data_IF_632269440410
#
_entry.id   IF_632269440410
#
_cell.length_a   1.000
_cell.length_b   1.000
_cell.length_c   1.000
_cell.angle_alpha   90.00
_cell.angle_beta   90.00
_cell.angle_gamma   90.00
#
_symmetry.space_group_name_H-M   'P 1'
#
loop_
_entity.id
_entity.type
_entity.pdbx_description
1 polymer ?
#
# COMPACT_ATOMS: atom_id res chain seq x y z
N UNK A 1 8.37 -65.55 32.74
CA UNK A 1 7.02 -66.15 32.33
C UNK A 1 5.60 -66.07 33.25
N UNK A 2 5.45 -66.51 34.69
CA UNK A 2 4.55 -65.70 35.41
C UNK A 2 3.95 -64.12 35.38
N UNK A 3 5.08 -62.96 35.21
CA UNK A 3 4.32 -62.06 34.92
C UNK A 3 3.53 -61.89 33.92
N UNK A 4 4.14 -62.66 32.67
CA UNK A 4 3.14 -61.89 31.64
C UNK A 4 1.71 -62.75 31.58
N UNK A 5 1.80 -63.65 32.39
CA UNK A 5 -0.19 -64.61 32.70
C UNK A 5 -0.93 -63.53 33.85
N UNK A 6 0.00 -63.02 35.11
CA UNK A 6 -1.02 -62.07 35.71
C UNK A 6 -1.58 -60.63 34.92
N UNK A 7 -0.19 -60.52 33.84
CA UNK A 7 -0.75 -59.27 33.16
C UNK A 7 -2.47 -59.32 32.07
N UNK A 8 -2.06 -60.67 31.80
CA UNK A 8 -3.11 -60.76 30.73
C UNK A 8 -4.30 -61.28 31.52
N UNK A 9 -4.33 -61.89 33.05
CA UNK A 9 -5.61 -62.30 33.53
C UNK A 9 -6.32 -60.48 34.02
N UNK A 10 -5.28 -60.08 34.30
CA UNK A 10 -5.74 -58.32 34.93
C UNK A 10 -6.36 -57.90 33.75
N UNK A 11 -5.68 -58.06 32.77
CA UNK A 11 -6.52 -57.06 31.50
C UNK A 11 -7.88 -58.02 31.39
N UNK A 12 -7.77 -59.31 31.45
CA UNK A 12 -9.00 -59.96 30.95
C UNK A 12 -10.46 -59.55 32.52
N UNK A 13 -9.61 -59.47 33.18
CA UNK A 13 -10.46 -59.02 34.57
C UNK A 13 -11.35 -57.55 34.19
N UNK A 14 -10.62 -56.62 33.65
CA UNK A 14 -10.90 -55.53 33.41
C UNK A 14 -11.94 -55.21 32.67
N UNK A 15 -11.61 -56.20 31.14
CA UNK A 15 -12.53 -55.96 29.92
C UNK A 15 -14.32 -56.97 30.53
N UNK A 16 -13.70 -57.59 31.05
CA UNK A 16 -15.22 -58.02 31.50
C UNK A 16 -15.98 -57.58 32.61
N UNK A 17 -15.26 -56.35 33.58
CA UNK A 17 -15.88 -55.23 34.82
C UNK A 17 -16.77 -54.60 34.21
N UNK A 18 -17.85 -54.69 33.53
CA UNK A 18 -18.37 -53.04 33.33
C UNK A 18 -18.48 -52.11 33.94
N UNK A 19 -17.95 -51.85 35.37
CA UNK A 19 -17.95 -50.92 36.16
C UNK A 19 -16.44 -50.37 36.12
N UNK A 20 -15.97 -51.16 35.63
CA UNK A 20 -13.92 -50.57 35.73
C UNK A 20 -13.95 -50.74 34.25
N UNK A 21 -14.73 -50.95 33.72
CA UNK A 21 -14.33 -50.82 32.05
C UNK A 21 -15.08 -48.93 31.90
N UNK A 22 -16.62 -48.71 32.62
CA UNK A 22 -16.54 -47.14 32.73
C UNK A 22 -16.25 -46.38 33.34
N UNK A 23 -15.38 -46.41 34.31
CA UNK A 23 -14.64 -45.80 35.36
C UNK A 23 -13.02 -45.58 34.12
N UNK A 24 -12.55 -46.17 33.58
CA UNK A 24 -11.71 -46.30 32.79
C UNK A 24 -12.03 -45.42 31.01
N UNK A 25 -12.84 -45.45 31.11
CA UNK A 25 -13.57 -44.63 30.03
C UNK A 25 -13.57 -43.18 30.46
N UNK A 26 -14.23 -43.16 31.13
CA UNK A 26 -14.34 -41.69 31.85
C UNK A 26 -13.15 -40.79 32.26
N UNK A 27 -11.86 -41.98 33.07
CA UNK A 27 -10.83 -41.19 33.31
C UNK A 27 -10.11 -41.05 31.69
N UNK A 28 -10.00 -41.98 30.71
CA UNK A 28 -9.10 -41.42 29.03
C UNK A 28 -10.42 -40.59 29.11
N UNK A 29 -11.45 -39.99 28.84
CA UNK A 29 -12.15 -38.88 28.65
C UNK A 29 -11.73 -37.29 29.02
N UNK A 30 -10.51 -37.57 30.48
CA UNK A 30 -10.68 -36.23 30.95
C UNK A 30 -9.49 -35.69 30.12
N UNK A 31 -8.36 -36.41 29.72
CA UNK A 31 -7.44 -35.56 28.72
C UNK A 31 -7.87 -35.14 27.29
N UNK A 32 -8.88 -36.21 26.75
CA UNK A 32 -9.63 -35.70 25.41
C UNK A 32 -10.11 -34.41 25.67
N UNK A 33 -11.03 -34.23 26.88
CA UNK A 33 -11.94 -33.20 27.14
C UNK A 33 -11.22 -31.73 27.41
N UNK A 34 -10.08 -32.36 28.22
CA UNK A 34 -9.17 -31.18 28.01
C UNK A 34 -7.95 -30.84 26.92
N UNK A 35 -7.78 -31.63 26.08
CA UNK A 35 -7.40 -31.93 25.07
C UNK A 35 -8.30 -30.79 23.38
N UNK A 36 -9.93 -30.83 23.66
CA UNK A 36 -10.76 -30.57 23.06
C UNK A 36 -10.74 -28.84 23.70
N UNK A 37 -11.07 -28.75 24.48
CA UNK A 37 -11.22 -27.20 24.81
C UNK A 37 -9.99 -26.52 25.04
N UNK A 38 -8.99 -27.09 25.22
CA UNK A 38 -7.45 -26.19 24.93
C UNK A 38 -7.02 -26.01 23.06
N UNK A 39 -7.47 -27.30 22.43
CA UNK A 39 -7.48 -26.88 20.95
C UNK A 39 -8.25 -26.04 20.53
N UNK A 40 -9.83 -25.98 20.87
CA UNK A 40 -11.66 -24.87 21.10
C UNK A 40 -10.45 -23.52 21.05
N UNK A 41 -10.26 -23.79 22.13
CA UNK A 41 -9.77 -21.92 22.45
C UNK A 41 -8.33 -21.45 21.73
N UNK A 42 -7.63 -22.49 21.18
CA UNK A 42 -6.17 -21.68 20.34
C UNK A 42 -6.99 -22.22 18.87
N UNK A 43 -7.48 -22.76 18.60
CA UNK A 43 -8.24 -22.32 17.08
C UNK A 43 -8.46 -21.51 16.80
N UNK A 44 -8.92 -20.61 17.19
CA UNK A 44 -9.67 -19.58 17.08
C UNK A 44 -9.65 -17.77 18.04
N UNK A 45 -7.94 -17.89 18.25
CA UNK A 45 -7.49 -16.81 19.57
C UNK A 45 -7.72 -15.87 19.30
N UNK A 46 -8.42 -15.05 18.38
CA UNK A 46 -8.88 -13.68 17.46
C UNK A 46 -10.29 -13.91 17.19
N UNK A 47 -11.22 -15.08 17.97
CA UNK A 47 -12.58 -14.92 17.23
C UNK A 47 -13.36 -13.95 17.98
N UNK A 48 -12.74 -13.30 19.08
CA UNK A 48 -13.92 -12.22 19.68
C UNK A 48 -13.06 -10.98 19.86
N UNK A 49 -12.27 -11.30 19.08
CA UNK A 49 -11.20 -9.90 18.86
C UNK A 49 -11.74 -8.29 18.88
N UNK A 50 -13.43 -8.17 18.34
CA UNK A 50 -14.43 -7.39 18.00
C UNK A 50 -14.66 -6.53 19.30
N UNK A 51 -14.54 -7.46 20.34
CA UNK A 51 -14.81 -6.32 21.77
C UNK A 51 -13.60 -5.65 22.42
N UNK A 52 -12.61 -5.99 21.41
CA UNK A 52 -11.28 -5.42 22.47
C UNK A 52 -11.06 -3.68 21.73
N UNK A 53 -11.01 -2.73 22.52
CA UNK A 53 -11.41 -1.26 22.25
C UNK A 53 -10.15 -1.22 22.12
N UNK A 54 -9.97 -0.75 20.52
CA UNK A 54 -8.87 -0.27 20.00
C UNK A 54 -8.85 1.46 19.64
N UNK A 55 -8.22 2.55 20.33
CA UNK A 55 -8.53 3.96 20.20
C UNK A 55 -7.27 3.82 18.87
N UNK A 56 -7.91 4.41 17.81
CA UNK A 56 -7.35 5.35 16.48
C UNK A 56 -7.53 6.86 16.79
N UNK A 57 -6.58 7.22 16.43
CA UNK A 57 -6.08 8.88 16.73
C UNK A 57 -5.56 9.20 15.48
N UNK A 58 -6.37 10.11 14.40
CA UNK A 58 -5.63 10.93 13.44
C UNK A 58 -5.47 12.51 13.65
N UNK A 59 -3.90 12.21 13.59
CA UNK A 59 -3.71 13.74 13.69
C UNK A 59 -2.81 14.36 11.80
N UNK A 60 -3.23 13.73 11.46
CA UNK A 60 -2.57 13.57 9.86
C UNK A 60 -3.39 15.14 9.30
N UNK A 61 -2.08 15.72 8.71
CA UNK A 61 -3.06 17.42 8.63
C UNK A 61 -3.27 16.99 6.64
N UNK A 62 -3.10 16.24 5.95
CA UNK A 62 -3.14 15.74 4.66
C UNK A 62 -1.94 16.53 3.89
N UNK A 63 -1.68 16.27 2.93
CA UNK A 63 -0.75 16.94 1.46
C UNK A 63 -1.49 17.25 0.46
N UNK A 64 -0.54 17.83 -0.46
CA UNK A 64 -0.71 18.11 -1.84
C UNK A 64 0.28 17.25 -2.58
N UNK A 65 -0.53 16.45 -3.06
CA UNK A 65 0.98 15.16 -4.73
C UNK A 65 -0.59 16.06 -5.86
N UNK A 66 1.05 16.20 -6.28
CA UNK A 66 0.58 16.78 -8.04
C UNK A 66 -0.44 17.62 -8.20
N UNK A 67 -0.20 18.85 -7.15
CA UNK A 67 -2.01 20.05 -7.17
C UNK A 67 -3.19 19.08 -6.55
N UNK A 68 -3.53 17.63 -6.38
CA UNK A 68 -4.69 16.66 -5.81
C UNK A 68 -4.01 17.09 -4.50
N UNK A 69 -5.18 17.05 -3.61
CA UNK A 69 -5.38 16.66 -2.41
C UNK A 69 -5.32 15.40 -1.96
N UNK A 70 -4.05 14.99 -1.03
CA UNK A 70 -3.51 13.45 -0.56
C UNK A 70 -3.90 13.14 0.71
N UNK A 71 -4.96 12.84 1.44
CA UNK A 71 -5.13 12.40 3.20
C UNK A 71 -5.41 11.35 3.02
N UNK A 72 -4.47 10.49 3.43
CA UNK A 72 -4.08 9.44 3.75
C UNK A 72 -4.61 8.81 4.94
N UNK A 73 -4.19 9.48 6.43
CA UNK A 73 -4.52 9.57 7.45
C UNK A 73 -6.28 9.22 7.18
N UNK A 74 -6.93 10.26 7.02
CA UNK A 74 -8.49 10.41 6.74
C UNK A 74 -9.20 8.80 5.92
N UNK A 75 -8.42 8.56 4.32
CA UNK A 75 -8.49 7.24 3.95
C UNK A 75 -8.65 6.44 4.99
N UNK A 76 -7.81 5.92 6.09
CA UNK A 76 -7.27 5.15 6.60
C UNK A 76 -8.16 4.67 7.21
N UNK A 77 -8.60 6.24 8.24
CA UNK A 77 -9.79 6.34 9.18
C UNK A 77 -11.52 5.29 8.61
N UNK A 78 -11.24 6.26 7.59
CA UNK A 78 -12.60 5.43 7.09
C UNK A 78 -12.73 3.82 6.51
N UNK A 79 -11.50 3.68 5.90
CA UNK A 79 -11.50 1.86 5.84
C UNK A 79 -11.51 1.34 7.10
N UNK A 80 -11.01 1.90 8.34
CA UNK A 80 -11.02 1.13 9.68
C UNK A 80 -12.83 1.28 10.54
N UNK A 81 -13.21 2.49 10.05
CA UNK A 81 -14.45 2.47 10.37
C UNK A 81 -15.48 1.47 9.55
N UNK A 82 -15.02 0.97 8.75
CA UNK A 82 -15.81 -0.08 8.35
C UNK A 82 -15.17 -1.58 8.46
N UNK A 83 -14.33 -1.85 8.98
CA UNK A 83 -13.70 -2.82 9.66
C UNK A 83 -13.96 -3.42 10.89
N UNK A 84 -14.70 -4.49 11.22
CA UNK A 84 -15.28 -5.31 12.24
C UNK A 84 -14.51 -6.32 12.92
N UNK A 85 -13.26 -6.36 12.72
CA UNK A 85 -12.31 -7.18 13.16
C UNK A 85 -11.97 -6.94 14.41
N UNK A 86 -11.80 -5.59 14.73
CA UNK A 86 -11.97 -4.98 16.20
C UNK A 86 -12.60 -3.82 16.41
N UNK A 87 -12.63 -3.79 17.98
CA UNK A 87 -13.86 -2.59 18.06
C UNK A 87 -13.17 -0.90 18.17
N UNK A 88 -12.56 -0.82 17.00
CA UNK A 88 -12.53 0.19 16.86
C UNK A 88 -13.24 1.84 17.65
N UNK A 89 -12.37 2.86 18.43
CA UNK A 89 -12.88 3.72 18.50
C UNK A 89 -12.11 4.82 18.41
N UNK A 90 -12.49 6.10 17.56
CA UNK A 90 -11.96 6.72 17.30
C UNK A 90 -12.22 8.11 18.12
N UNK A 91 -10.91 8.60 18.20
CA UNK A 91 -10.74 9.50 19.50
C UNK A 91 -9.85 10.50 19.44
N UNK A 92 -9.59 11.32 19.67
CA UNK A 92 -8.95 12.51 20.19
C UNK A 92 -7.72 11.70 20.95
N UNK A 93 -6.39 12.60 20.52
CA UNK A 93 -4.73 12.04 21.15
C UNK A 93 -5.13 12.41 22.55
N UNK A 94 -5.88 12.82 23.65
CA UNK A 94 -5.89 12.96 24.77
C UNK A 94 -7.47 12.04 25.40
N UNK A 95 -7.96 11.58 24.73
CA UNK A 95 -9.59 10.51 25.19
C UNK A 95 -8.63 9.24 24.93
N UNK A 96 -7.29 9.43 24.10
CA UNK A 96 -6.56 8.22 24.31
C UNK A 96 -5.54 7.77 25.22
N UNK A 97 -4.96 8.87 25.22
CA UNK A 97 -3.97 8.80 26.80
C UNK A 97 -4.95 8.59 27.71
N UNK A 98 -5.71 8.99 28.12
CA UNK A 98 -6.59 9.03 29.69
C UNK A 98 -7.35 7.34 29.52
N UNK A 99 -7.80 7.16 28.37
CA UNK A 99 -8.27 5.47 27.61
C UNK A 99 -6.98 4.79 27.95
N UNK A 100 -5.65 4.68 27.78
CA UNK A 100 -4.85 3.97 27.74
C UNK A 100 -4.24 4.05 29.91
N UNK A 101 -4.27 5.09 30.03
CA UNK A 101 -3.82 5.27 31.59
C UNK A 101 -5.35 4.44 32.49
N UNK A 102 -6.63 4.48 32.09
CA UNK A 102 -7.61 4.14 32.92
C UNK A 102 -7.85 2.41 32.58
N UNK A 103 -6.96 2.41 31.05
CA UNK A 103 -6.92 0.90 31.23
C UNK A 103 -8.42 0.04 30.18
N UNK A 104 -8.86 1.19 29.48
CA UNK A 104 -10.50 1.21 28.77
C UNK A 104 -9.73 0.69 27.18
N UNK A 105 -8.48 1.52 27.29
CA UNK A 105 -7.60 0.89 25.61
C UNK A 105 -6.73 -0.07 25.90
N UNK A 106 -6.82 -1.09 24.94
CA UNK A 106 -5.57 -2.29 24.91
C UNK A 106 -4.63 -1.79 24.18
N UNK A 107 -4.91 -0.78 23.04
CA UNK A 107 -3.81 -0.80 21.90
C UNK A 107 -4.53 1.00 21.64
N UNK A 108 -3.57 1.41 21.25
CA UNK A 108 -3.60 2.94 20.77
C UNK A 108 -2.75 3.19 19.26
N UNK A 109 -3.70 3.45 18.29
CA UNK A 109 -2.80 3.49 16.76
C UNK A 109 -2.83 5.28 16.56
N UNK A 110 -1.75 5.61 16.11
CA UNK A 110 -2.09 7.19 16.04
C UNK A 110 -0.96 7.19 14.97
N UNK A 111 -2.12 7.87 13.70
CA UNK A 111 -1.16 8.34 12.81
C UNK A 111 -0.41 9.57 12.80
N UNK A 112 -0.06 9.92 12.71
CA UNK A 112 1.14 11.66 12.64
C UNK A 112 0.84 12.70 12.33
N UNK A 113 1.01 13.65 12.34
CA UNK A 113 0.56 15.01 11.54
C UNK A 113 1.10 14.90 9.97
N UNK A 114 2.89 14.65 10.24
CA UNK A 114 3.22 15.03 8.60
C UNK A 114 2.62 13.26 7.99
N UNK A 115 2.03 12.55 8.42
CA UNK A 115 1.90 10.98 7.48
C UNK A 115 1.47 11.31 6.51
N UNK A 116 0.67 12.22 5.54
CA UNK A 116 0.28 12.24 4.22
C UNK A 116 1.51 12.69 3.73
N UNK A 117 2.16 14.11 4.26
CA UNK A 117 3.44 14.83 3.30
C UNK A 117 4.39 13.53 3.46
N UNK A 118 4.79 12.68 4.38
CA UNK A 118 5.79 12.16 4.00
C UNK A 118 5.45 10.91 3.02
N UNK A 119 4.15 10.50 3.25
CA UNK A 119 3.28 9.71 1.80
C UNK A 119 3.50 10.17 0.36
N UNK A 120 3.68 11.89 0.59
CA UNK A 120 3.39 12.52 -0.56
C UNK A 120 5.05 12.82 -0.84
N UNK A 121 5.76 13.05 -0.45
CA UNK A 121 7.17 13.26 -0.73
C UNK A 121 7.89 11.88 -1.38
N UNK A 122 7.13 10.88 -2.63
CA UNK A 122 7.77 10.28 -3.30
C UNK A 122 7.86 10.62 -4.63
N UNK A 123 7.87 11.51 -4.97
CA UNK A 123 7.67 12.29 -5.93
C UNK A 123 8.84 13.68 -6.20
N UNK A 124 9.01 13.83 -4.61
CA UNK A 124 10.16 14.71 -4.49
C UNK A 124 11.77 13.67 -4.77
N UNK A 125 12.85 14.71 -4.62
CA UNK A 125 13.80 13.70 -4.85
C UNK A 125 14.79 13.30 -3.34
N UNK A 126 14.02 13.52 -2.51
CA UNK A 126 14.26 12.13 -1.37
C UNK A 126 13.56 12.30 -0.79
N UNK A 127 12.81 10.50 -0.99
CA UNK A 127 11.36 10.18 -0.23
C UNK A 127 11.53 9.99 1.43
N UNK A 128 10.71 10.31 2.13
CA UNK A 128 10.53 10.03 3.45
C UNK A 128 9.37 8.73 4.03
N UNK A 129 10.01 7.89 4.76
CA UNK A 129 8.98 7.01 5.43
C UNK A 129 8.03 7.87 5.69
N UNK A 130 6.77 7.34 5.84
CA UNK A 130 5.70 7.38 6.42
C UNK A 130 5.38 6.57 7.64
N UNK A 131 5.39 7.07 8.88
CA UNK A 131 5.45 5.75 9.84
C UNK A 131 4.42 6.16 10.42
N UNK A 132 3.71 4.80 11.53
CA UNK A 132 2.74 4.65 12.28
C UNK A 132 3.13 4.46 13.77
N UNK A 133 2.41 5.34 14.50
CA UNK A 133 2.67 4.71 16.05
C UNK A 133 1.82 3.90 16.95
N UNK A 134 2.41 3.29 17.22
CA UNK A 134 1.22 1.98 18.04
C UNK A 134 1.72 1.73 19.48
N UNK A 135 0.69 2.18 20.49
CA UNK A 135 1.09 2.32 21.97
C UNK A 135 0.10 1.30 22.72
N UNK A 136 0.71 0.82 23.17
CA UNK A 136 0.09 -0.69 23.89
C UNK A 136 0.68 -0.63 25.51
N UNK A 137 -0.71 -1.10 25.70
CA UNK A 137 -0.99 -1.24 27.58
C UNK A 137 -0.45 -2.36 27.91
N UNK A 138 0.81 -2.22 28.92
CA UNK A 138 1.53 -3.08 29.44
C UNK A 138 0.55 -3.70 30.53
N UNK A 139 -0.76 -3.86 30.39
CA UNK A 139 -1.24 -4.56 32.03
C UNK A 139 -1.98 -5.65 31.13
N UNK A 140 -1.51 -6.33 30.05
CA UNK A 140 -2.33 -7.53 29.68
C UNK A 140 -1.69 -8.12 28.56
N UNK A 141 -0.48 -8.91 29.44
CA UNK A 141 0.85 -9.47 28.18
C UNK A 141 0.71 -10.26 27.00
N UNK A 142 -0.28 -11.40 27.20
CA UNK A 142 -0.61 -12.04 25.94
C UNK A 142 -1.77 -11.64 25.11
N UNK A 143 -3.36 -11.38 25.59
CA UNK A 143 -3.99 -10.58 24.78
C UNK A 143 -4.07 -9.39 24.03
N UNK A 144 -3.28 -8.36 25.46
CA UNK A 144 -2.60 -7.08 24.36
C UNK A 144 -1.58 -7.00 23.07
N UNK A 145 -0.79 -8.10 23.63
CA UNK A 145 0.40 -8.53 22.40
C UNK A 145 -0.31 -8.78 20.87
N UNK A 146 -1.52 -9.78 20.55
CA UNK A 146 -2.47 -10.30 20.07
C UNK A 146 -2.89 -9.17 18.89
N UNK A 147 -3.65 -8.60 20.24
CA UNK A 147 -4.79 -7.63 19.40
C UNK A 147 -3.79 -6.51 18.89
N UNK A 148 -2.68 -6.22 19.65
CA UNK A 148 -1.91 -4.62 19.16
C UNK A 148 -1.02 -5.22 18.02
N UNK A 149 -0.52 -6.91 17.88
CA UNK A 149 0.00 -7.25 16.62
C UNK A 149 -1.19 -7.41 15.18
N UNK A 150 -2.41 -7.79 15.82
CA UNK A 150 -3.10 -7.61 14.56
C UNK A 150 -3.82 -6.28 13.98
N UNK A 151 -3.74 -5.38 15.23
CA UNK A 151 -4.19 -4.15 14.69
C UNK A 151 -2.92 -3.63 13.68
N UNK A 152 -1.91 -3.41 14.38
CA UNK A 152 -0.50 -3.08 13.77
C UNK A 152 -0.13 -4.11 12.06
N UNK A 153 -0.75 -5.32 12.36
CA UNK A 153 -0.89 -5.71 10.63
C UNK A 153 -1.77 -5.17 10.04
N UNK A 154 -3.39 -4.88 10.65
CA UNK A 154 -4.06 -4.17 9.95
C UNK A 154 -3.73 -3.21 8.95
N UNK A 155 -3.65 -2.26 10.22
CA UNK A 155 -3.08 -0.87 9.67
C UNK A 155 -2.11 -0.85 8.62
N UNK A 156 -1.03 -1.73 8.91
CA UNK A 156 0.08 -1.51 8.02
C UNK A 156 -0.34 -1.90 6.52
N UNK A 157 -1.24 -2.82 6.45
CA UNK A 157 -1.77 -3.26 5.63
C UNK A 157 -2.81 -2.44 4.36
N UNK A 158 -3.51 -2.03 5.35
CA UNK A 158 -4.41 -0.46 4.49
C UNK A 158 -3.22 0.01 4.20
N UNK A 159 -2.75 0.88 4.60
CA UNK A 159 -1.22 1.80 4.79
C UNK A 159 -0.68 1.73 3.11
N UNK A 160 -0.19 0.09 3.31
CA UNK A 160 0.80 -0.25 2.25
C UNK A 160 -0.42 -0.07 1.13
N UNK A 161 -1.53 -0.58 1.14
CA UNK A 161 -2.59 -0.48 -0.16
C UNK A 161 -2.16 1.05 -0.70
N UNK A 162 -3.21 1.86 0.91
CA UNK A 162 -2.92 3.32 -0.23
C UNK A 162 -1.83 4.15 -0.62
N UNK A 163 -0.73 3.61 -0.15
CA UNK A 163 0.47 3.91 -0.97
C UNK A 163 0.82 3.62 -1.76
N UNK A 164 0.74 2.43 -2.20
CA UNK A 164 1.17 1.55 -3.45
C UNK A 164 0.29 2.13 -4.15
N UNK A 165 -1.11 2.76 -4.02
CA UNK A 165 -2.20 3.36 -4.55
C UNK A 165 -1.44 5.07 -5.59
N UNK A 166 -0.76 5.27 -4.59
CA UNK A 166 -0.98 6.81 -4.95
C UNK A 166 0.31 6.51 -5.31
N UNK A 167 1.16 5.71 -5.17
CA UNK A 167 2.67 5.31 -5.87
C UNK A 167 2.35 4.85 -7.34
N UNK A 168 1.46 4.12 -7.89
CA UNK A 168 1.30 3.65 -8.90
C UNK A 168 0.61 4.86 -10.18
N UNK A 169 -0.56 5.91 -9.93
CA UNK A 169 -1.03 6.77 -9.67
C UNK A 169 0.13 7.79 -10.31
N UNK A 170 1.35 8.11 -8.86
CA UNK A 170 1.86 9.42 -9.38
C UNK A 170 2.93 8.75 -11.18
N UNK A 171 3.67 7.22 -10.66
CA UNK A 171 3.76 6.55 -12.04
C UNK A 171 3.67 7.44 -13.09
N UNK A 172 2.17 6.69 -13.69
CA UNK A 172 1.63 6.61 -14.71
C UNK A 172 1.24 8.14 -14.91
N UNK A 173 1.14 9.13 -14.02
CA UNK A 173 1.18 10.79 -14.59
C UNK A 173 2.36 11.05 -15.26
N UNK A 174 3.33 10.59 -14.53
CA UNK A 174 4.91 10.98 -15.02
C UNK A 174 4.76 10.30 -16.34
N UNK A 175 4.86 9.20 -16.95
CA UNK A 175 4.56 8.23 -18.07
C UNK A 175 3.25 9.00 -19.04
N UNK A 176 2.02 9.61 -18.43
CA UNK A 176 1.66 10.45 -19.59
C UNK A 176 2.50 12.22 -19.99
N UNK A 177 2.80 12.43 -18.92
CA UNK A 177 4.34 13.26 -18.87
C UNK A 177 4.66 13.13 -19.60
N UNK A 178 5.32 12.01 -19.69
CA UNK A 178 6.68 11.62 -21.05
C UNK A 178 6.15 11.96 -22.34
N UNK A 179 5.19 10.63 -22.56
CA UNK A 179 4.36 10.64 -23.54
C UNK A 179 4.08 11.96 -24.42
N UNK A 180 3.73 12.85 -23.44
CA UNK A 180 3.18 14.15 -24.20
C UNK A 180 4.84 14.67 -24.46
N UNK A 181 5.61 15.25 -23.64
CA UNK A 181 7.12 15.33 -24.23
C UNK A 181 7.61 14.77 -25.95
N UNK A 182 7.17 13.34 -25.63
CA UNK A 182 7.64 12.61 -26.75
C UNK A 182 7.06 13.48 -28.08
N UNK A 183 6.13 13.74 -27.99
CA UNK A 183 4.58 13.97 -28.83
C UNK A 183 5.65 15.51 -29.35
N UNK A 184 5.45 16.17 -28.48
CA UNK A 184 6.31 17.86 -28.96
C UNK A 184 7.30 17.41 -29.48
N UNK A 185 8.48 16.55 -28.76
CA UNK A 185 9.60 16.26 -30.06
C UNK A 185 9.27 15.97 -31.04
N UNK A 186 8.26 14.97 -31.52
CA UNK A 186 7.63 14.26 -32.38
C UNK A 186 7.67 15.67 -33.80
N UNK A 187 6.50 16.01 -32.89
CA UNK A 187 6.28 17.47 -33.71
C UNK A 187 7.15 18.50 -34.00
N UNK A 188 7.91 18.61 -33.10
CA UNK A 188 9.37 19.43 -33.41
C UNK A 188 10.32 19.08 -34.45
N UNK A 189 10.12 17.63 -34.58
CA UNK A 189 11.38 17.56 -35.57
C UNK A 189 10.59 17.23 -36.71
N UNK A 190 9.21 16.84 -37.06
CA UNK A 190 8.06 17.38 -38.03
C UNK A 190 8.68 18.63 -38.62
N UNK A 191 8.41 19.71 -37.72
CA UNK A 191 8.43 20.92 -38.52
C UNK A 191 9.73 21.40 -39.20
N UNK A 192 10.94 21.05 -38.07
CA UNK A 192 12.01 20.65 -38.84
C UNK A 192 12.20 20.32 -40.23
N UNK A 193 11.96 19.30 -40.24
CA UNK A 193 11.80 18.63 -41.40
C UNK A 193 11.50 18.99 -42.69
N UNK A 194 10.22 19.61 -42.16
CA UNK A 194 9.04 21.00 -43.38
C UNK A 194 10.20 21.61 -43.92
N UNK A 195 10.54 22.58 -42.61
CA UNK A 195 11.82 23.68 -42.69
C UNK A 195 12.62 23.58 -43.70
N UNK A 196 13.53 22.31 -43.21
CA UNK A 196 14.16 21.90 -44.49
C UNK A 196 14.22 21.86 -45.64
N UNK A 197 12.74 21.65 -45.68
CA UNK A 197 12.18 20.59 -47.31
C UNK A 197 12.14 22.36 -48.01
N UNK A 198 11.69 23.36 -47.69
CA UNK A 198 11.19 24.88 -47.89
C UNK A 198 12.89 25.47 -47.71
N UNK A 199 13.39 25.75 -47.16
CA UNK A 199 14.59 26.34 -47.24
C UNK A 199 15.19 25.72 -48.52
N UNK A 200 15.51 24.19 -48.82
CA UNK A 200 16.36 23.69 -50.03
C UNK A 200 15.64 23.93 -51.36
N UNK A 201 13.53 23.87 -51.19
CA UNK A 201 13.38 24.43 -52.59
C UNK A 201 13.83 25.92 -52.46
N UNK A 202 13.82 26.98 -51.60
CA UNK A 202 13.84 28.14 -52.01
C UNK A 202 15.06 28.46 -52.57
N UNK A 203 16.41 27.40 -51.81
CA UNK A 203 17.61 27.67 -52.36
C UNK A 203 17.74 27.00 -53.87
N UNK A 204 16.72 26.41 -54.57
CA UNK A 204 16.91 26.04 -55.71
C UNK A 204 16.25 27.06 -57.00
N UNK A 205 15.24 27.84 -56.13
CA UNK A 205 14.54 28.56 -56.99
C UNK A 205 15.51 29.93 -56.83
N UNK A 206 16.36 30.44 -56.03
CA UNK A 206 17.33 31.17 -55.62
C UNK A 206 18.61 31.28 -56.95
N UNK A 207 18.92 29.76 -56.56
CA UNK A 207 19.82 29.55 -57.88
C UNK A 207 19.13 29.62 -59.59
N UNK A 208 18.04 29.35 -59.74
CA UNK A 208 17.23 29.84 -61.27
C UNK A 208 17.18 31.24 -61.24
N UNK A 209 16.94 31.74 -60.39
CA UNK A 209 16.63 33.16 -60.68
C UNK A 209 18.15 33.57 -61.32
N UNK A 210 19.21 33.87 -60.25
CA UNK A 210 20.47 34.02 -60.37
C UNK A 210 21.15 33.75 -61.82
N UNK A 211 20.81 32.48 -62.34
CA UNK A 211 20.68 31.74 -63.21
C UNK A 211 20.37 32.42 -64.36
N UNK A 212 19.25 32.57 -64.72
CA UNK A 212 18.14 34.02 -65.49
C UNK A 212 18.72 35.25 -65.39
N UNK A 213 18.77 35.68 -64.68
CA UNK A 213 20.04 36.77 -64.10
C UNK A 213 21.14 37.19 -65.23
N UNK A 214 21.51 36.20 -64.72
CA UNK A 214 22.82 36.15 -65.87
C UNK A 214 22.49 36.07 -67.61
N UNK A 215 21.69 35.18 -68.07
CA UNK A 215 20.84 34.93 -69.43
C UNK A 215 20.28 36.43 -69.48
N UNK A 216 19.73 37.28 -68.91
CA UNK A 216 19.27 38.19 -69.46
C UNK A 216 20.16 39.24 -69.35
N UNK A 217 21.30 39.41 -68.43
CA UNK A 217 22.23 40.42 -68.94
C UNK A 217 23.24 40.32 -69.70
N UNK A 218 23.01 39.19 -70.14
CA UNK A 218 23.90 38.80 -71.57
C UNK A 218 23.21 38.99 -72.66
N UNK A 219 21.93 38.71 -72.86
CA UNK A 219 20.79 39.38 -73.87
C UNK A 219 20.89 40.66 -74.37
N UNK A 220 21.30 41.78 -72.79
CA UNK A 220 20.93 42.82 -73.08
C UNK A 220 21.96 43.79 -73.37
N UNK A 221 23.15 42.97 -73.07
CA UNK A 221 24.82 42.92 -73.86
C UNK A 221 24.29 42.88 -75.31
N UNK A 222 24.19 41.64 -75.47
CA UNK A 222 24.42 41.52 -77.03
C UNK A 222 23.25 42.44 -77.50
N UNK A 223 22.11 42.83 -76.88
CA UNK A 223 21.26 44.38 -78.12
C UNK A 223 21.51 45.60 -77.63
N UNK A 224 22.42 45.38 -76.47
CA UNK A 224 23.26 46.80 -77.10
C UNK A 224 24.25 47.08 -78.24
N UNK A 225 24.61 45.97 -78.16
CA UNK A 225 25.60 45.74 -79.22
C UNK A 225 25.35 45.99 -80.87
N UNK A 226 23.73 45.92 -81.04
CA UNK A 226 23.18 45.83 -82.42
C UNK A 226 22.53 47.30 -82.02
N UNK A 227 22.40 48.18 -81.16
CA UNK A 227 22.82 49.37 -81.40
C UNK A 227 23.17 50.41 -81.85
N UNK A 228 24.32 50.07 -81.12
CA UNK A 228 25.82 50.55 -81.79
C UNK A 228 26.11 50.71 -83.20
#
# INVERSE_FOLDING_TARGET
MIKNKMLQAEWKHLFNNKILLISMAVISFIPILYSGFFLGSIWDPYGQTKNLPVAFVNEDKGASLNGKALNVGESVEKKLKDNHDLGWEFVSKQQADEGVNSGHFYAVVTIPSDFSQKAASITESEPQQAVINFTTTPAKNYIGSLVSNQAAAKVKSSVSEQITQAYAKGILENLDKLGMGLDTAANGASTLHDGLGRLQSGTQAYVGGVKQLAVNQQSLTGGLAQLS
#
